data_IF_533031693781
#
_entry.id   IF_533031693781
#
_cell.length_a   1.000
_cell.length_b   1.000
_cell.length_c   1.000
_cell.angle_alpha   90.00
_cell.angle_beta   90.00
_cell.angle_gamma   90.00
#
_symmetry.space_group_name_H-M   'P 1'
#
loop_
_entity.id
_entity.type
_entity.pdbx_description
1 polymer ?
#
# COMPACT_ATOMS: atom_id res chain seq x y z
N UNK A 1 3.21 9.26 58.35
CA UNK A 1 3.28 8.34 57.20
C UNK A 1 2.92 8.95 56.00
N UNK A 2 4.18 8.37 54.91
CA UNK A 2 4.26 9.02 53.74
C UNK A 2 3.60 7.40 53.04
N UNK A 3 2.38 7.90 52.29
CA UNK A 3 1.72 6.80 50.81
C UNK A 3 2.58 7.49 50.13
N UNK A 4 3.34 5.85 49.57
CA UNK A 4 4.03 6.08 48.13
C UNK A 4 2.59 5.79 47.20
N UNK A 5 2.27 6.60 46.09
CA UNK A 5 1.85 6.51 45.09
C UNK A 5 2.51 5.30 44.45
N UNK A 6 2.63 4.36 43.95
CA UNK A 6 2.75 3.38 43.07
C UNK A 6 1.79 3.68 41.58
N UNK A 7 2.02 4.07 41.06
CA UNK A 7 1.89 4.09 39.56
C UNK A 7 2.02 2.87 39.07
N UNK A 8 1.52 2.06 38.59
CA UNK A 8 1.13 1.07 37.78
C UNK A 8 1.07 1.48 36.27
N UNK A 9 2.54 1.47 36.00
CA UNK A 9 2.49 1.29 34.64
C UNK A 9 2.18 -0.01 34.03
N UNK A 10 1.13 0.27 33.73
CA UNK A 10 0.63 -1.07 32.34
C UNK A 10 1.25 -0.94 31.15
N UNK A 11 2.37 -1.15 31.37
CA UNK A 11 2.97 -1.85 29.83
C UNK A 11 1.61 -3.00 28.58
N UNK A 12 1.24 -1.86 27.88
CA UNK A 12 0.60 -2.67 27.29
C UNK A 12 1.56 -3.51 26.14
N UNK A 13 1.83 -4.91 26.47
CA UNK A 13 2.14 -5.79 25.77
C UNK A 13 1.73 -6.13 24.68
N UNK A 14 1.59 -5.44 23.82
CA UNK A 14 0.68 -6.21 22.67
C UNK A 14 0.94 -7.48 22.07
N UNK A 15 0.92 -9.06 21.98
CA UNK A 15 1.74 -9.87 22.04
C UNK A 15 1.72 -9.82 20.39
N UNK A 16 2.88 -8.90 20.38
CA UNK A 16 3.92 -8.97 19.01
C UNK A 16 4.60 -10.27 19.39
N UNK A 17 4.29 -11.16 18.23
CA UNK A 17 6.02 -12.21 18.28
C UNK A 17 6.77 -10.98 17.63
N UNK A 18 7.86 -11.35 18.70
CA UNK A 18 8.81 -9.97 18.00
C UNK A 18 8.86 -10.49 16.72
N UNK A 19 8.87 -9.26 15.85
CA UNK A 19 9.56 -9.34 14.81
C UNK A 19 10.69 -10.12 14.62
N UNK A 20 11.13 -11.13 13.89
CA UNK A 20 12.05 -11.94 13.92
C UNK A 20 12.96 -11.12 13.53
N UNK A 21 14.17 -10.32 13.92
CA UNK A 21 15.24 -9.37 13.53
C UNK A 21 15.28 -10.15 12.14
N UNK A 22 14.80 -10.05 11.07
CA UNK A 22 15.18 -10.18 9.50
C UNK A 22 16.27 -11.64 9.92
N UNK A 23 16.39 -12.18 10.06
CA UNK A 23 17.50 -13.42 9.62
C UNK A 23 17.50 -13.36 8.09
N UNK A 24 19.00 -12.20 7.60
CA UNK A 24 19.56 -12.27 6.67
C UNK A 24 18.66 -13.21 5.71
N UNK A 25 17.76 -13.16 5.00
CA UNK A 25 16.92 -14.45 4.03
C UNK A 25 18.33 -13.98 2.95
N UNK A 26 19.63 -14.44 2.88
CA UNK A 26 20.69 -14.39 2.63
C UNK A 26 20.28 -14.83 0.64
N UNK A 27 20.20 -13.56 0.12
CA UNK A 27 19.68 -13.29 -1.22
C UNK A 27 18.50 -12.70 -1.68
N UNK A 28 17.84 -12.57 -0.19
CA UNK A 28 15.73 -12.07 -1.08
C UNK A 28 15.76 -10.73 -0.44
N UNK A 29 15.36 -9.91 -1.36
CA UNK A 29 14.82 -8.52 -1.58
C UNK A 29 13.94 -7.63 -0.64
N UNK A 30 12.75 -8.49 0.02
CA UNK A 30 11.72 -8.35 0.94
C UNK A 30 12.71 -8.30 2.10
N UNK A 31 12.85 -6.87 3.17
CA UNK A 31 13.23 -6.84 3.91
C UNK A 31 12.51 -7.12 5.42
N UNK A 32 11.33 -7.35 5.64
CA UNK A 32 10.53 -7.56 6.21
C UNK A 32 8.87 -8.06 6.12
N UNK A 33 9.22 -8.71 6.78
CA UNK A 33 7.36 -9.70 6.76
C UNK A 33 7.08 -10.19 8.23
N UNK A 34 5.43 -9.61 7.76
CA UNK A 34 4.82 -9.46 9.51
C UNK A 34 3.68 -10.66 9.41
N UNK A 35 3.58 -11.13 10.37
CA UNK A 35 2.64 -12.72 10.44
C UNK A 35 2.09 -12.39 11.75
N UNK A 36 0.59 -12.69 12.33
CA UNK A 36 -0.06 -12.45 12.82
C UNK A 36 -0.84 -13.86 13.36
N UNK A 37 -0.53 -14.75 13.59
CA UNK A 37 -1.62 -16.06 13.93
C UNK A 37 -2.75 -15.72 14.19
N UNK A 38 -4.10 -16.14 13.96
CA UNK A 38 -5.31 -16.49 14.05
C UNK A 38 -5.84 -17.82 13.78
N UNK A 39 -6.63 -17.97 14.78
CA UNK A 39 -7.43 -19.14 14.67
C UNK A 39 -8.35 -19.16 13.49
N UNK A 40 -8.61 -17.92 12.75
CA UNK A 40 -9.34 -18.10 11.55
C UNK A 40 -9.61 -18.75 10.36
N UNK A 41 -10.23 -19.37 9.77
CA UNK A 41 -10.03 -19.71 8.46
C UNK A 41 -9.98 -18.52 7.50
N UNK A 42 -10.77 -17.41 8.06
CA UNK A 42 -10.01 -16.14 6.90
C UNK A 42 -8.82 -15.90 6.92
N UNK A 43 -8.10 -15.42 6.36
CA UNK A 43 -6.90 -15.22 6.36
C UNK A 43 -6.30 -13.90 5.50
N UNK A 44 -5.41 -12.80 5.88
CA UNK A 44 -5.72 -11.68 5.09
C UNK A 44 -4.04 -11.70 4.48
N UNK A 45 -3.50 -11.10 3.55
CA UNK A 45 -2.16 -10.54 3.39
C UNK A 45 -2.05 -9.55 2.31
N UNK A 46 -1.02 -8.75 2.23
CA UNK A 46 -0.89 -7.62 1.76
C UNK A 46 0.60 -7.34 1.56
N UNK A 47 0.79 -6.18 0.79
CA UNK A 47 2.21 -5.30 1.45
C UNK A 47 1.51 -4.23 1.51
N UNK A 48 2.18 -2.91 2.52
CA UNK A 48 2.13 -1.98 2.97
C UNK A 48 3.26 -1.18 2.01
N UNK A 49 2.91 -0.28 1.67
CA UNK A 49 3.95 0.54 0.59
C UNK A 49 4.23 1.68 1.49
N UNK A 50 5.32 2.10 2.09
CA UNK A 50 5.47 3.28 2.46
C UNK A 50 5.53 4.62 1.59
N UNK A 51 4.45 4.85 0.99
CA UNK A 51 4.24 5.93 0.19
C UNK A 51 2.87 6.17 -0.33
N UNK A 52 2.55 7.66 -0.08
CA UNK A 52 1.19 7.94 -0.06
C UNK A 52 1.36 9.23 -1.42
N UNK A 53 0.10 10.12 -1.01
CA UNK A 53 0.09 11.67 -1.61
C UNK A 53 1.42 12.38 -1.05
N UNK A 54 1.60 12.47 -0.07
CA UNK A 54 2.78 13.11 0.74
C UNK A 54 3.66 12.71 -0.10
N UNK A 55 4.46 11.94 -0.82
CA UNK A 55 5.41 11.34 -1.34
C UNK A 55 5.75 11.83 -2.52
N UNK A 56 4.37 12.28 -3.30
CA UNK A 56 4.54 12.91 -4.93
C UNK A 56 4.71 14.41 -4.96
N UNK A 57 5.85 14.61 -5.99
CA UNK A 57 6.17 15.76 -6.55
C UNK A 57 4.93 16.63 -6.88
N UNK A 58 5.43 18.20 -7.28
CA UNK A 58 4.46 19.09 -7.69
C UNK A 58 3.84 18.41 -9.15
N UNK A 59 3.95 17.72 -9.53
CA UNK A 59 3.78 17.35 -11.07
C UNK A 59 3.04 16.26 -11.05
N UNK A 60 3.04 15.55 -9.68
CA UNK A 60 2.33 13.96 -9.60
C UNK A 60 1.13 14.10 -8.39
N UNK A 61 0.88 15.15 -8.59
CA UNK A 61 -0.66 15.11 -7.23
C UNK A 61 -1.90 14.23 -7.82
N UNK A 62 -2.47 13.54 -6.87
CA UNK A 62 -2.73 12.21 -7.11
C UNK A 62 -2.43 11.15 -7.82
N UNK A 63 -1.00 10.76 -8.02
CA UNK A 63 -0.38 9.62 -8.57
C UNK A 63 -0.66 8.37 -7.89
N UNK A 64 -0.48 8.66 -6.52
CA UNK A 64 -0.23 7.64 -5.52
C UNK A 64 -1.58 6.87 -5.48
N UNK A 65 -2.87 7.63 -5.44
CA UNK A 65 -4.37 7.23 -5.34
C UNK A 65 -4.42 6.60 -6.79
N UNK A 66 -3.80 7.28 -8.07
CA UNK A 66 -4.07 7.21 -9.89
C UNK A 66 -3.70 5.22 -9.84
N UNK A 67 -2.29 5.34 -9.08
CA UNK A 67 -1.47 3.99 -9.59
C UNK A 67 -2.36 2.70 -8.89
N UNK A 68 -3.00 3.08 -7.86
CA UNK A 68 -3.61 1.85 -6.72
C UNK A 68 -5.17 1.43 -7.78
N UNK A 69 -5.91 2.38 -8.21
CA UNK A 69 -6.92 2.15 -9.50
C UNK A 69 -5.87 1.16 -10.54
N UNK A 70 -4.29 1.63 -11.16
CA UNK A 70 -4.16 1.46 -12.51
C UNK A 70 -3.41 -0.16 -12.22
N UNK A 71 -3.13 -0.43 -10.86
CA UNK A 71 -2.21 -1.62 -10.83
C UNK A 71 -3.40 -3.36 -10.79
N UNK A 72 -5.12 -2.86 -10.59
CA UNK A 72 -5.12 -3.96 -11.51
C UNK A 72 -5.75 -4.28 -12.73
N UNK A 73 -5.35 -3.17 -13.51
CA UNK A 73 -5.83 -2.71 -14.92
C UNK A 73 -5.01 -3.92 -15.93
N UNK A 74 -3.31 -4.33 -15.48
CA UNK A 74 -2.72 -5.40 -15.94
C UNK A 74 -1.48 -5.07 -15.73
N UNK A 75 -0.64 -6.27 -15.92
CA UNK A 75 0.72 -6.34 -15.48
C UNK A 75 1.05 -7.35 -16.83
N UNK A 76 2.47 -7.67 -16.95
CA UNK A 76 3.03 -8.55 -17.77
C UNK A 76 2.45 -9.86 -18.31
N UNK A 77 2.11 -10.84 -17.43
CA UNK A 77 1.37 -12.13 -17.27
C UNK A 77 -0.39 -11.81 -17.07
N UNK A 78 -1.20 -10.63 -16.82
CA UNK A 78 -2.15 -11.13 -16.98
C UNK A 78 -2.94 -9.46 -16.99
N UNK A 79 -4.17 -10.05 -18.28
CA UNK A 79 -5.03 -8.42 -18.27
C UNK A 79 -6.02 -8.53 -16.84
N UNK A 80 -6.76 -6.98 -16.61
CA UNK A 80 -7.64 -6.89 -15.73
C UNK A 80 -8.35 -7.86 -15.19
N UNK A 81 -9.52 -8.17 -16.37
CA UNK A 81 -10.31 -9.33 -16.06
C UNK A 81 -9.69 -10.93 -14.88
N UNK A 82 -8.21 -10.79 -15.58
CA UNK A 82 -7.70 -11.74 -14.92
C UNK A 82 -7.39 -11.83 -13.86
N UNK A 83 -7.18 -10.27 -13.32
CA UNK A 83 -6.48 -9.89 -12.24
C UNK A 83 -7.80 -10.18 -11.40
N UNK A 84 -8.87 -9.59 -11.72
CA UNK A 84 -10.32 -9.46 -10.70
C UNK A 84 -10.76 -10.91 -10.46
N UNK A 85 -10.98 -11.96 -11.10
CA UNK A 85 -11.50 -12.78 -11.40
C UNK A 85 -10.65 -13.95 -10.68
N UNK A 86 -9.15 -13.63 -10.55
CA UNK A 86 -8.26 -14.83 -9.84
C UNK A 86 -8.90 -14.74 -8.10
N UNK A 87 -9.05 -13.73 -7.36
CA UNK A 87 -9.80 -14.42 -6.40
C UNK A 87 -10.66 -14.51 -5.92
N UNK A 88 -11.60 -13.71 -6.91
CA UNK A 88 -13.52 -13.59 -6.82
C UNK A 88 -13.84 -15.12 -6.77
N UNK A 89 -12.95 -16.24 -7.84
CA UNK A 89 -13.54 -17.80 -8.48
C UNK A 89 -13.07 -18.75 -7.17
N UNK A 90 -12.33 -17.94 -6.45
CA UNK A 90 -12.40 -19.01 -4.94
C UNK A 90 -13.04 -18.27 -3.65
N UNK A 91 -13.81 -17.26 -3.69
CA UNK A 91 -14.73 -16.36 -2.67
C UNK A 91 -13.73 -15.61 -1.98
N UNK A 92 -12.55 -15.31 -2.45
CA UNK A 92 -11.49 -14.21 -1.84
C UNK A 92 -11.81 -12.48 -2.42
N UNK A 93 -11.27 -11.87 -1.77
CA UNK A 93 -11.32 -10.62 -2.27
C UNK A 93 -9.82 -9.56 -2.54
N UNK A 94 -10.01 -9.09 -3.64
CA UNK A 94 -8.62 -8.31 -3.50
C UNK A 94 -9.04 -6.76 -3.96
N UNK A 95 -8.76 -5.86 -2.92
CA UNK A 95 -8.63 -4.58 -2.72
C UNK A 95 -6.92 -4.07 -2.37
N UNK A 96 -7.07 -2.34 -2.47
CA UNK A 96 -6.32 -1.63 -2.23
C UNK A 96 -6.52 -0.07 -1.64
N UNK A 97 -6.43 0.55 -1.13
CA UNK A 97 -6.58 2.27 -0.48
C UNK A 97 -4.75 2.59 -0.36
N UNK A 98 -5.10 3.98 -0.62
CA UNK A 98 -4.62 5.13 -0.42
C UNK A 98 -4.57 6.28 0.53
N UNK A 99 -3.75 6.48 1.73
CA UNK A 99 -4.18 7.86 2.00
C UNK A 99 -2.81 8.83 2.17
N UNK A 100 -2.38 9.77 2.54
CA UNK A 100 -1.60 10.63 2.44
C UNK A 100 0.03 9.95 2.61
N UNK A 101 -0.03 8.72 3.43
CA UNK A 101 1.63 8.45 3.72
C UNK A 101 1.98 6.70 3.55
N UNK A 102 0.97 6.32 3.25
CA UNK A 102 0.80 4.93 2.25
C UNK A 102 -0.01 4.58 1.50
N UNK A 103 0.04 3.63 0.92
CA UNK A 103 -0.42 2.31 -0.23
C UNK A 103 -0.65 0.99 0.41
N UNK A 104 -2.13 0.52 1.00
CA UNK A 104 -1.81 -0.41 1.03
C UNK A 104 -2.98 -1.28 0.13
N UNK A 105 -1.83 -2.57 -0.22
CA UNK A 105 -2.72 -3.52 -1.68
C UNK A 105 -2.76 -4.77 -0.72
N UNK A 106 -4.00 -5.64 -0.93
CA UNK A 106 -4.60 -7.07 0.33
C UNK A 106 -5.04 -7.55 -0.14
N UNK A 107 -5.88 -8.82 0.04
CA UNK A 107 -6.45 -9.39 -0.04
C UNK A 107 -6.85 -10.32 0.76
N UNK A 108 -8.51 -10.75 1.34
CA UNK A 108 -9.13 -11.75 2.08
C UNK A 108 -9.16 -13.12 1.04
N UNK A 109 -8.78 -14.07 1.65
CA UNK A 109 -9.31 -15.47 1.74
C UNK A 109 -9.08 -16.61 2.39
N UNK A 110 -9.39 -17.76 2.28
CA UNK A 110 -9.31 -19.00 2.85
C UNK A 110 -8.38 -19.31 2.97
N UNK A 111 -7.71 -19.67 3.84
CA UNK A 111 -6.13 -20.01 4.25
C UNK A 111 -5.83 -21.07 3.04
N UNK A 112 -6.32 -21.81 2.83
CA UNK A 112 -5.88 -22.70 1.64
C UNK A 112 -5.43 -21.93 0.35
N UNK A 113 -5.91 -20.72 -0.11
CA UNK A 113 -5.37 -19.92 -0.72
C UNK A 113 -4.49 -18.88 -0.97
N UNK A 114 -3.99 -19.15 0.07
CA UNK A 114 -2.93 -18.42 0.51
C UNK A 114 -1.80 -18.34 -0.50
N UNK A 115 -1.05 -19.16 -1.15
CA UNK A 115 -0.51 -19.20 -2.09
C UNK A 115 -0.80 -18.60 -3.47
N UNK A 116 -2.27 -18.64 -3.89
CA UNK A 116 -2.63 -18.03 -4.87
C UNK A 116 -2.85 -16.58 -4.83
N UNK A 117 -3.13 -15.96 -3.90
CA UNK A 117 -3.22 -14.64 -2.97
C UNK A 117 -2.16 -13.57 -3.33
N UNK A 118 -0.88 -14.40 -2.16
CA UNK A 118 0.38 -13.77 -2.72
C UNK A 118 1.03 -13.83 -3.96
N UNK A 119 0.75 -14.76 -4.76
CA UNK A 119 1.12 -14.81 -6.23
C UNK A 119 0.70 -13.38 -6.78
N UNK A 120 -0.76 -13.78 -6.66
CA UNK A 120 -1.30 -12.07 -7.55
C UNK A 120 -0.90 -11.19 -6.83
N UNK A 121 -1.01 -10.69 -6.08
CA UNK A 121 -0.09 -9.17 -5.27
C UNK A 121 0.89 -8.98 -5.78
N UNK A 122 1.87 -10.24 -5.38
CA UNK A 122 3.28 -10.26 -5.83
C UNK A 122 3.67 -9.69 -7.51
N UNK A 123 2.44 -9.99 -8.14
CA UNK A 123 2.40 -9.80 -9.75
C UNK A 123 1.97 -8.36 -9.96
N UNK A 124 1.19 -8.02 -9.49
CA UNK A 124 0.20 -6.82 -9.51
C UNK A 124 0.90 -5.84 -8.95
N UNK A 125 1.87 -5.90 -7.64
CA UNK A 125 3.24 -4.58 -6.83
C UNK A 125 4.00 -4.74 -8.29
N UNK A 126 4.41 -5.79 -8.60
CA UNK A 126 6.01 -5.36 -8.84
C UNK A 126 5.88 -5.52 -10.42
N UNK A 127 4.42 -6.28 -11.11
CA UNK A 127 4.64 -6.45 -13.06
C UNK A 127 3.58 -5.53 -13.39
N UNK A 128 3.04 -4.52 -13.08
CA UNK A 128 2.50 -3.71 -13.34
C UNK A 128 2.86 -2.79 -15.05
N UNK A 129 1.72 -2.73 -15.73
CA UNK A 129 2.53 -2.52 -17.00
C UNK A 129 1.85 -1.06 -17.58
N UNK A 130 0.52 -0.52 -16.98
CA UNK A 130 0.05 0.97 -16.85
C UNK A 130 -0.28 0.94 -18.55
N UNK A 131 -1.09 0.39 -19.00
CA UNK A 131 -1.31 0.59 -20.22
C UNK A 131 -2.40 1.82 -20.58
N UNK A 132 -1.73 2.81 -21.68
CA UNK A 132 -2.33 4.20 -21.79
C UNK A 132 -3.65 4.16 -21.74
N UNK A 133 -4.47 2.89 -22.92
CA UNK A 133 -5.81 2.76 -23.16
C UNK A 133 -6.48 3.13 -21.19
N UNK A 134 -5.46 2.14 -20.40
CA UNK A 134 -6.62 2.31 -19.09
C UNK A 134 -5.92 3.05 -18.14
N UNK A 135 -5.07 3.77 -18.49
CA UNK A 135 -4.44 5.13 -17.80
C UNK A 135 -6.13 6.06 -17.92
N UNK A 136 -6.29 6.43 -19.90
CA UNK A 136 -7.35 7.17 -20.49
C UNK A 136 -8.90 6.47 -19.64
N UNK A 137 -9.33 5.61 -19.57
CA UNK A 137 -10.22 5.55 -19.07
C UNK A 137 -10.15 5.88 -17.23
N UNK A 138 -9.46 5.17 -16.56
CA UNK A 138 -9.70 5.28 -15.21
C UNK A 138 -9.13 6.92 -14.77
N UNK A 139 -8.24 7.80 -16.12
CA UNK A 139 -8.45 9.39 -15.63
C UNK A 139 -10.05 9.82 -15.36
N UNK A 140 -10.96 9.17 -16.45
CA UNK A 140 -12.36 9.41 -16.31
C UNK A 140 -12.82 9.66 -15.45
N UNK A 141 -12.67 8.03 -14.60
CA UNK A 141 -13.46 7.24 -13.21
C UNK A 141 -13.03 8.37 -12.36
N UNK A 142 -11.64 8.65 -12.20
CA UNK A 142 -11.26 9.52 -10.64
C UNK A 142 -11.75 10.57 -10.98
N UNK A 143 -11.88 11.41 -12.32
CA UNK A 143 -12.88 12.79 -12.34
C UNK A 143 -14.03 12.57 -11.90
N UNK A 144 -14.85 11.48 -11.94
CA UNK A 144 -16.17 11.16 -11.57
C UNK A 144 -16.70 11.00 -10.40
N UNK A 145 -15.14 10.34 -9.88
CA UNK A 145 -14.81 10.40 -8.41
C UNK A 145 -15.01 11.91 -7.38
N UNK A 146 -13.81 12.35 -8.25
CA UNK A 146 -13.50 13.97 -7.39
C UNK A 146 -14.61 14.47 -7.21
N UNK A 147 -15.66 14.46 -8.54
CA UNK A 147 -17.01 14.97 -8.61
C UNK A 147 -18.11 14.96 -7.27
N UNK A 148 -18.09 13.00 -7.25
CA UNK A 148 -18.83 12.81 -6.49
C UNK A 148 -18.44 13.13 -4.91
N UNK A 149 -17.15 13.38 -4.60
CA UNK A 149 -16.32 14.16 -3.55
C UNK A 149 -16.82 15.09 -3.22
N UNK A 150 -16.49 16.00 -3.77
CA UNK A 150 -16.74 17.39 -4.21
C UNK A 150 -18.42 17.92 -3.62
N UNK A 151 -19.27 16.96 -4.35
CA UNK A 151 -20.80 16.82 -3.75
C UNK A 151 -20.96 16.54 -2.46
N UNK A 152 -20.28 15.70 -1.63
CA UNK A 152 -20.03 15.38 -0.10
C UNK A 152 -19.85 16.20 0.56
N UNK A 153 -20.30 17.39 1.51
CA UNK A 153 -19.71 18.03 1.87
C UNK A 153 -19.18 17.53 3.20
N UNK A 154 -19.70 16.49 4.04
CA UNK A 154 -18.99 15.29 5.29
C UNK A 154 -17.88 14.43 4.74
N UNK A 155 -17.47 14.71 3.56
CA UNK A 155 -16.26 13.93 3.44
C UNK A 155 -15.49 14.94 3.16
N UNK A 156 -15.68 15.87 2.28
CA UNK A 156 -14.93 16.95 2.03
C UNK A 156 -14.44 17.90 3.27
N UNK A 157 -14.93 18.00 4.19
CA UNK A 157 -14.75 18.90 5.38
C UNK A 157 -13.25 18.53 5.61
N UNK A 158 -13.24 17.26 5.83
CA UNK A 158 -11.65 16.15 6.32
C UNK A 158 -10.52 16.73 5.36
N UNK A 159 -11.08 16.97 4.07
CA UNK A 159 -9.57 17.64 3.65
C UNK A 159 -9.76 18.85 3.59
N UNK A 160 -10.87 19.49 3.39
CA UNK A 160 -10.67 21.03 3.55
C UNK A 160 -9.99 21.04 4.86
N UNK A 161 -10.20 20.63 6.24
CA UNK A 161 -9.58 20.92 7.27
C UNK A 161 -7.99 20.31 7.44
N UNK A 162 -7.64 19.47 7.01
CA UNK A 162 -6.24 19.00 6.34
C UNK A 162 -5.28 20.46 5.75
N UNK A 163 -5.72 20.55 4.48
CA UNK A 163 -5.55 21.57 3.80
C UNK A 163 -5.32 22.64 4.83
N UNK A 164 -6.57 23.13 5.34
CA UNK A 164 -5.89 24.50 6.82
C UNK A 164 -4.86 24.16 7.57
N UNK A 165 -4.59 22.81 8.22
CA UNK A 165 -4.08 22.75 9.00
C UNK A 165 -2.53 23.02 8.15
N UNK A 166 -2.41 22.45 7.55
CA UNK A 166 -1.15 22.19 6.69
C UNK A 166 -0.79 22.60 5.68
N UNK A 167 -1.09 23.69 5.46
CA UNK A 167 -0.99 24.61 4.05
C UNK A 167 0.22 24.96 3.45
N UNK A 168 0.02 24.74 1.92
CA UNK A 168 1.51 24.76 1.74
C UNK A 168 2.34 23.65 2.06
N UNK A 169 2.30 22.55 2.58
CA UNK A 169 2.87 20.89 2.57
C UNK A 169 1.97 19.93 2.27
N UNK A 170 2.34 19.03 1.72
CA UNK A 170 2.51 17.66 1.19
C UNK A 170 1.28 17.44 1.63
N UNK A 171 1.08 16.86 2.79
CA UNK A 171 0.34 16.62 3.70
C UNK A 171 -1.20 17.23 3.39
N UNK A 172 -1.42 18.32 2.86
CA UNK A 172 -2.52 18.95 2.99
C UNK A 172 -3.05 18.87 1.84
N UNK A 173 -2.66 17.73 0.88
CA UNK A 173 -3.48 17.75 -0.63
C UNK A 173 -4.60 17.01 -0.68
N UNK A 174 -5.00 16.80 -1.59
CA UNK A 174 -6.05 16.26 -1.75
C UNK A 174 -5.42 15.00 -2.23
N UNK A 175 -6.31 13.59 -1.79
CA UNK A 175 -5.56 12.21 -2.07
C UNK A 175 -6.08 11.82 -3.65
N UNK A 176 -6.97 12.17 -4.25
CA UNK A 176 -7.74 12.06 -5.95
C UNK A 176 -6.67 13.07 -6.46
N UNK A 177 -5.62 14.28 -6.26
CA UNK A 177 -5.11 14.84 -6.83
C UNK A 177 -6.14 16.24 -7.59
N UNK A 178 -6.39 16.52 -8.77
CA UNK A 178 -7.10 17.67 -9.61
C UNK A 178 -6.64 16.85 -10.64
N UNK A 179 -8.11 17.21 -11.51
CA UNK A 179 -8.57 17.21 -13.12
C UNK A 179 -7.37 17.77 -14.21
N UNK A 180 -7.04 18.68 -13.72
CA UNK A 180 -6.07 19.22 -14.48
C UNK A 180 -4.86 18.40 -14.95
N UNK A 181 -4.39 17.99 -13.66
CA UNK A 181 -3.03 16.85 -13.75
C UNK A 181 -3.67 15.53 -14.08
N UNK A 182 -4.73 14.87 -13.59
CA UNK A 182 -4.94 14.02 -14.30
C UNK A 182 -4.63 13.58 -15.46
N UNK A 183 -5.35 14.45 -15.84
CA UNK A 183 -4.98 14.32 -17.83
C UNK A 183 -4.09 14.53 -18.52
N UNK A 184 -2.78 14.49 -17.51
CA UNK A 184 -1.81 14.60 -18.54
C UNK A 184 -0.75 13.47 -17.98
N UNK A 185 -1.46 12.61 -16.96
CA UNK A 185 -0.44 11.43 -16.74
C UNK A 185 -0.29 10.58 -17.97
N UNK A 186 0.94 9.94 -18.17
CA UNK A 186 1.17 9.15 -19.07
C UNK A 186 1.63 7.84 -18.68
N UNK A 187 1.62 6.30 -19.08
CA UNK A 187 2.17 5.28 -18.59
C UNK A 187 3.95 5.13 -17.74
N UNK A 188 4.32 5.79 -18.32
CA UNK A 188 5.84 6.40 -18.05
C UNK A 188 5.46 6.89 -16.74
N UNK A 189 4.88 8.14 -16.58
CA UNK A 189 4.80 8.28 -15.01
C UNK A 189 4.48 7.85 -13.67
N UNK A 190 3.14 6.73 -14.10
CA UNK A 190 2.85 5.64 -13.58
C UNK A 190 4.26 4.95 -12.99
N UNK A 191 5.00 4.03 -14.31
CA UNK A 191 6.44 3.39 -13.92
C UNK A 191 6.96 4.03 -12.98
N UNK A 192 7.38 6.01 -13.22
CA UNK A 192 8.37 6.23 -12.83
C UNK A 192 7.97 6.40 -11.28
N UNK A 193 6.83 6.86 -10.87
CA UNK A 193 5.92 6.50 -9.65
C UNK A 193 6.44 5.34 -8.79
N UNK A 194 6.21 4.24 -9.20
CA UNK A 194 5.92 2.78 -9.06
C UNK A 194 7.56 2.35 -8.37
N UNK A 195 8.26 2.72 -9.57
CA UNK A 195 9.92 2.64 -9.44
C UNK A 195 10.74 2.92 -8.18
N UNK A 196 9.53 4.46 -7.82
CA UNK A 196 10.35 5.15 -6.66
C UNK A 196 10.50 4.10 -5.67
N UNK A 197 8.93 3.93 -5.29
CA UNK A 197 8.25 3.76 -4.35
C UNK A 197 8.22 1.63 -3.67
N UNK A 198 7.80 1.26 -5.36
CA UNK A 198 6.72 -0.11 -4.97
C UNK A 198 8.30 -1.08 -5.10
N UNK A 199 9.44 -0.99 -4.20
CA UNK A 199 10.51 -2.03 -4.25
C UNK A 199 10.41 -2.76 -2.87
N UNK A 200 10.72 -3.66 -2.24
CA UNK A 200 11.08 -4.43 -1.30
C UNK A 200 11.48 -3.60 -0.07
N UNK A 201 12.86 -3.09 -0.34
CA UNK A 201 13.06 -1.81 0.44
C UNK A 201 12.12 -0.85 1.42
N UNK A 202 11.36 -0.57 0.38
CA UNK A 202 10.49 0.99 0.92
C UNK A 202 8.93 -0.56 1.21
N UNK A 203 8.87 -1.30 1.44
CA UNK A 203 7.44 -1.97 2.07
C UNK A 203 7.61 -3.20 2.91
N UNK A 204 6.44 -3.52 3.37
CA UNK A 204 6.39 -4.67 4.38
C UNK A 204 5.09 -5.89 4.09
N UNK A 205 5.60 -6.89 3.73
CA UNK A 205 4.50 -7.57 3.99
C UNK A 205 4.13 -8.25 4.74
N UNK A 206 2.75 -8.34 5.06
CA UNK A 206 1.95 -8.76 6.25
C UNK A 206 1.11 -9.87 6.07
N UNK A 207 0.73 -10.81 6.85
CA UNK A 207 -0.08 -11.99 6.68
C UNK A 207 -0.52 -11.98 8.23
N UNK A 208 -2.07 -12.51 8.21
CA UNK A 208 -3.22 -12.22 9.26
C UNK A 208 -3.99 -13.43 8.83
N UNK A 209 -3.52 -14.71 10.00
CA UNK A 209 -4.23 -15.83 9.68
C UNK A 209 -3.45 -17.19 9.74
N UNK A 210 -4.56 -18.26 9.85
CA UNK A 210 -4.07 -19.85 10.44
C UNK A 210 -3.12 -19.85 9.21
N UNK A 211 -1.65 -19.71 9.44
CA UNK A 211 -0.96 -20.12 8.61
C UNK A 211 0.71 -20.74 9.33
N UNK A 212 1.62 -21.32 8.49
CA UNK A 212 2.59 -21.70 9.35
C UNK A 212 3.57 -20.37 8.85
N UNK A 213 4.37 -19.87 9.61
CA UNK A 213 5.33 -18.83 9.06
C UNK A 213 6.33 -19.36 8.72
N UNK A 214 6.81 -20.57 8.37
CA UNK A 214 7.47 -21.15 7.54
C UNK A 214 7.14 -21.17 6.02
N UNK A 215 5.84 -21.97 5.94
CA UNK A 215 5.47 -21.79 4.78
C UNK A 215 5.24 -20.16 4.29
N UNK A 216 5.14 -18.90 4.65
CA UNK A 216 5.14 -17.70 4.04
C UNK A 216 6.32 -17.37 4.29
N UNK A 217 7.40 -17.62 4.80
CA UNK A 217 8.96 -17.19 3.96
C UNK A 217 9.13 -17.95 3.27
N UNK A 218 8.38 -19.38 2.78
CA UNK A 218 9.25 -20.22 1.51
C UNK A 218 8.62 -20.08 0.48
N UNK A 219 7.11 -19.21 0.62
CA UNK A 219 6.71 -18.60 -0.31
C UNK A 219 7.19 -17.05 -0.80
N UNK A 220 7.59 -16.35 -0.19
CA UNK A 220 8.20 -15.16 0.13
C UNK A 220 9.38 -15.42 -0.76
N UNK A 221 10.56 -16.10 -0.39
CA UNK A 221 11.48 -16.91 -1.39
C UNK A 221 11.00 -17.29 -2.65
N UNK A 222 10.32 -17.96 -2.55
CA UNK A 222 9.63 -18.51 -4.15
C UNK A 222 9.65 -17.19 -5.19
N UNK A 223 7.97 -16.19 -4.44
CA UNK A 223 7.99 -15.62 -5.40
C UNK A 223 8.87 -13.95 -5.72
N UNK A 224 9.48 -13.75 -4.79
CA UNK A 224 10.43 -12.16 -4.28
C UNK A 224 11.62 -12.87 -5.04
N UNK A 225 12.29 -13.92 -5.17
CA UNK A 225 13.30 -14.36 -5.79
C UNK A 225 14.15 -13.53 -6.51
N UNK A 226 13.63 -13.08 -7.97
CA UNK A 226 14.05 -12.39 -9.12
C UNK A 226 13.30 -10.94 -8.89
N UNK A 227 12.86 -10.40 -8.03
CA UNK A 227 13.32 -8.93 -7.28
C UNK A 227 14.49 -8.52 -7.29
N UNK A 228 15.02 -6.98 -7.80
CA UNK A 228 16.17 -6.73 -7.61
C UNK A 228 16.84 -6.48 -5.81
N UNK A 229 17.41 -6.42 -5.98
CA UNK A 229 18.15 -6.14 -4.05
C UNK A 229 18.02 -4.73 -3.98
N UNK A 230 17.07 -3.87 -3.74
CA UNK A 230 17.57 -2.54 -3.30
C UNK A 230 17.61 -2.05 -2.05
N UNK A 231 18.86 -1.59 -2.16
CA UNK A 231 19.79 -1.09 -0.44
C UNK A 231 18.40 -0.33 -0.33
N UNK A 232 17.87 -0.23 1.27
CA UNK A 232 16.73 0.28 2.22
C UNK A 232 16.83 1.80 1.63
N UNK A 233 15.81 2.31 1.12
CA UNK A 233 15.60 3.38 1.37
C UNK A 233 15.84 4.24 2.62
N UNK A 234 17.31 5.44 2.28
CA UNK A 234 17.26 6.41 3.40
C UNK A 234 16.24 6.83 4.00
N UNK A 235 15.44 5.93 5.34
CA UNK A 235 14.64 6.87 6.50
C UNK A 235 14.87 7.89 6.62
N UNK A 236 14.46 9.05 5.87
CA UNK A 236 15.30 10.26 6.68
C UNK A 236 14.59 11.62 5.90
N UNK A 237 13.93 11.30 4.21
CA UNK A 237 13.42 13.06 3.70
C UNK A 237 12.03 13.11 3.75
N UNK A 238 11.50 12.45 4.74
CA UNK A 238 9.92 12.92 5.26
C UNK A 238 10.62 14.66 6.06
N UNK A 239 10.11 15.85 5.13
CA UNK A 239 9.65 16.94 5.89
C UNK A 239 8.87 16.76 7.00
N UNK A 240 9.54 17.09 8.21
CA UNK A 240 8.90 16.99 9.40
C UNK A 240 7.85 18.13 9.62
N UNK A 241 6.43 18.06 9.01
CA UNK A 241 5.95 19.64 9.21
C UNK A 241 6.31 20.36 10.68
N UNK A 242 6.91 21.23 10.63
CA UNK A 242 6.53 22.58 11.83
C UNK A 242 5.36 23.28 11.89
N UNK A 243 4.50 23.10 13.17
CA UNK A 243 3.06 24.11 12.75
C UNK A 243 4.20 26.07 13.05
N UNK A 244 3.39 26.51 12.02
CA UNK A 244 3.55 28.08 11.35
C UNK A 244 3.32 28.74 12.91
N UNK A 245 4.34 29.12 13.66
CA UNK A 245 3.76 30.27 14.78
C UNK A 245 2.99 31.32 13.72
#
# INVERSE_FOLDING_TARGET
>A
MKRQNEEVKREFTVGFQPIYPAQRLSHHSLNRIIHEPSASKVAYCGFAVDAGTRDELENEQGMAHFVEHLIFKGTAKRKAWHILNRMENVGGDLNAYTNKEETMIYSAFLTEHFGRAFELLTDIVFHSTFPQREIEKETEVIIDEIQSYEDNPSELIFDDFEDLIFRGHPLGRNILGNPGQLKLFRSEDAAAFTSRFYHPGNMVFFVLGNLDFRQVVRWAEKLLADLPAVAGYPSGTRHDWQPGI
#
